data_IF_981224101316
#
_entry.id   IF_981224101316
#
_cell.length_a   1.000
_cell.length_b   1.000
_cell.length_c   1.000
_cell.angle_alpha   90.00
_cell.angle_beta   90.00
_cell.angle_gamma   90.00
#
_symmetry.space_group_name_H-M   'P 1'
#
loop_
_entity.id
_entity.type
_entity.pdbx_description
1 polymer ?
#
# COMPACT_ATOMS: atom_id res chain seq x y z
N UNK A 1 -49.03 -65.41 -15.16
CA UNK A 1 -49.00 -64.60 -15.98
C UNK A 1 -48.73 -62.67 -15.55
N UNK A 2 -48.02 -62.19 -15.86
CA UNK A 2 -47.55 -61.20 -14.78
C UNK A 2 -48.05 -59.98 -16.25
N UNK A 3 -49.18 -58.98 -15.33
CA UNK A 3 -49.68 -58.10 -16.07
C UNK A 3 -48.47 -57.00 -16.10
N UNK A 4 -48.37 -56.91 -17.83
CA UNK A 4 -47.07 -55.95 -17.80
C UNK A 4 -48.06 -54.62 -18.69
N UNK A 5 -49.51 -54.59 -18.92
CA UNK A 5 -50.06 -53.47 -18.67
C UNK A 5 -50.08 -52.09 -17.83
N UNK A 6 -48.91 -51.41 -17.56
CA UNK A 6 -48.69 -50.38 -17.02
C UNK A 6 -48.45 -49.39 -17.96
N UNK A 7 -49.64 -48.79 -18.48
CA UNK A 7 -48.92 -48.04 -19.92
C UNK A 7 -48.52 -46.10 -18.65
N UNK A 8 -47.92 -46.23 -17.59
CA UNK A 8 -47.40 -45.30 -17.05
C UNK A 8 -46.06 -44.21 -18.13
N UNK A 9 -46.31 -43.34 -18.57
CA UNK A 9 -46.31 -42.42 -19.34
C UNK A 9 -45.06 -41.91 -18.25
N UNK A 10 -43.89 -42.08 -17.77
CA UNK A 10 -42.94 -41.45 -17.09
C UNK A 10 -42.35 -40.24 -17.53
N UNK A 11 -43.15 -39.12 -17.58
CA UNK A 11 -42.56 -37.71 -17.92
C UNK A 11 -41.51 -37.22 -17.21
N UNK A 12 -40.64 -36.71 -18.54
CA UNK A 12 -39.27 -36.13 -17.67
C UNK A 12 -38.98 -34.96 -17.16
N UNK A 13 -39.21 -34.38 -16.07
CA UNK A 13 -39.37 -32.96 -15.38
C UNK A 13 -38.40 -32.25 -16.65
N UNK A 14 -39.23 -31.34 -17.36
CA UNK A 14 -38.25 -30.21 -17.99
C UNK A 14 -38.36 -28.83 -17.11
N UNK A 15 -37.10 -28.63 -16.83
CA UNK A 15 -36.52 -27.70 -15.90
C UNK A 15 -35.96 -26.28 -16.85
N UNK A 16 -36.47 -25.33 -16.50
CA UNK A 16 -35.80 -23.69 -17.43
C UNK A 16 -34.80 -23.13 -16.32
N UNK A 17 -33.65 -22.72 -16.45
CA UNK A 17 -32.83 -21.75 -15.36
C UNK A 17 -32.45 -20.83 -16.03
N UNK A 18 -32.72 -19.41 -15.24
CA UNK A 18 -32.20 -18.14 -15.45
C UNK A 18 -31.53 -17.80 -14.67
N UNK A 19 -29.94 -17.66 -14.67
CA UNK A 19 -29.10 -17.07 -13.25
C UNK A 19 -28.28 -15.82 -13.83
N UNK A 20 -27.87 -14.79 -13.22
CA UNK A 20 -26.71 -14.27 -13.26
C UNK A 20 -26.10 -13.71 -12.42
N UNK A 21 -24.39 -13.50 -12.43
CA UNK A 21 -23.18 -13.89 -11.82
C UNK A 21 -22.66 -12.32 -11.88
N UNK A 22 -22.34 -11.68 -10.65
CA UNK A 22 -21.30 -10.35 -10.61
C UNK A 22 -20.30 -10.89 -10.15
N UNK A 23 -18.48 -10.60 -10.56
CA UNK A 23 -17.89 -10.17 -9.56
C UNK A 23 -17.12 -8.65 -9.15
N UNK A 24 -17.24 -8.66 -8.16
CA UNK A 24 -16.65 -7.68 -6.95
C UNK A 24 -15.42 -7.54 -6.43
N UNK A 25 -14.57 -6.74 -6.17
CA UNK A 25 -13.37 -6.38 -5.24
C UNK A 25 -12.24 -7.33 -6.32
N UNK A 26 -12.01 -6.96 -7.32
CA UNK A 26 -11.23 -7.14 -8.59
C UNK A 26 -11.19 -8.79 -8.84
N UNK A 27 -12.82 -9.21 -8.78
CA UNK A 27 -12.52 -10.64 -8.82
C UNK A 27 -12.78 -11.90 -7.71
N UNK A 28 -11.78 -11.39 -6.35
CA UNK A 28 -11.87 -12.24 -5.79
C UNK A 28 -13.17 -12.33 -4.70
N UNK A 29 -14.25 -11.78 -5.22
CA UNK A 29 -15.80 -12.10 -4.83
C UNK A 29 -16.76 -11.96 -6.14
N UNK A 30 -17.21 -13.65 -5.98
CA UNK A 30 -18.77 -13.65 -6.83
C UNK A 30 -19.88 -13.50 -5.99
N UNK A 31 -21.18 -12.89 -6.19
CA UNK A 31 -22.03 -13.07 -6.17
C UNK A 31 -23.09 -13.77 -7.52
N UNK A 32 -23.84 -14.51 -6.85
CA UNK A 32 -24.55 -15.09 -7.93
C UNK A 32 -26.02 -15.20 -7.57
N UNK A 33 -27.15 -15.17 -8.37
CA UNK A 33 -28.78 -15.49 -8.25
C UNK A 33 -29.34 -16.22 -8.83
N UNK A 34 -29.87 -17.11 -9.13
CA UNK A 34 -30.70 -18.09 -10.33
C UNK A 34 -32.00 -18.23 -9.71
N UNK A 35 -32.91 -18.53 -10.48
CA UNK A 35 -34.48 -18.87 -10.66
C UNK A 35 -34.94 -19.85 -11.94
N UNK A 36 -35.33 -20.90 -11.44
CA UNK A 36 -35.31 -22.53 -11.86
C UNK A 36 -36.94 -22.15 -11.79
N UNK A 37 -37.36 -22.36 -13.06
CA UNK A 37 -38.73 -23.48 -13.32
C UNK A 37 -39.23 -24.53 -13.63
N UNK A 38 -39.47 -25.90 -12.82
CA UNK A 38 -39.72 -26.96 -12.97
C UNK A 38 -40.97 -27.36 -13.64
N UNK A 39 -41.44 -27.99 -14.82
CA UNK A 39 -42.59 -27.87 -15.35
C UNK A 39 -43.85 -28.92 -14.72
N UNK A 40 -43.38 -29.36 -14.23
CA UNK A 40 -44.33 -30.52 -12.91
C UNK A 40 -44.38 -30.20 -11.73
N UNK A 41 -43.61 -28.88 -11.30
CA UNK A 41 -44.06 -28.63 -9.97
C UNK A 41 -44.47 -27.04 -9.76
N UNK A 42 -45.46 -27.01 -8.55
CA UNK A 42 -46.07 -25.75 -8.54
C UNK A 42 -44.86 -24.87 -7.54
N UNK A 43 -44.21 -23.92 -7.85
CA UNK A 43 -42.72 -22.74 -7.74
C UNK A 43 -41.87 -23.23 -8.83
N UNK A 44 -41.16 -21.68 -7.99
CA UNK A 44 -40.02 -21.47 -8.57
C UNK A 44 -39.17 -21.36 -7.67
N UNK A 45 -38.06 -22.70 -8.29
CA UNK A 45 -36.95 -21.98 -7.15
C UNK A 45 -35.88 -21.33 -6.99
N UNK A 46 -35.76 -20.11 -5.99
CA UNK A 46 -34.53 -19.47 -6.22
C UNK A 46 -33.31 -20.01 -5.47
N UNK A 47 -32.04 -19.36 -6.06
CA UNK A 47 -30.94 -19.36 -5.32
C UNK A 47 -29.88 -18.67 -5.37
N UNK A 48 -29.45 -18.30 -4.10
CA UNK A 48 -28.28 -17.03 -4.24
C UNK A 48 -27.36 -17.61 -3.47
N UNK A 49 -26.09 -17.17 -4.15
CA UNK A 49 -24.89 -17.49 -3.61
C UNK A 49 -23.50 -16.63 -3.53
N UNK A 50 -22.82 -16.63 -2.63
CA UNK A 50 -21.28 -15.82 -2.54
C UNK A 50 -20.19 -16.72 -2.57
N UNK A 51 -19.23 -16.49 -3.57
CA UNK A 51 -17.98 -17.29 -3.42
C UNK A 51 -17.37 -16.24 -3.43
N UNK A 52 -15.83 -16.41 -2.54
CA UNK A 52 -15.13 -15.81 -1.68
C UNK A 52 -13.64 -15.95 -2.01
N UNK A 53 -12.41 -15.81 -2.48
CA UNK A 53 -11.07 -16.65 -2.84
C UNK A 53 -10.47 -15.43 -1.99
N UNK A 54 -9.99 -16.75 -0.95
CA UNK A 54 -9.02 -16.16 -0.51
C UNK A 54 -7.42 -15.91 -0.57
N UNK A 55 -7.38 -17.15 -1.79
CA UNK A 55 -5.94 -17.18 -2.00
C UNK A 55 -6.17 -17.99 -3.71
N UNK A 56 -5.51 -17.96 -5.01
CA UNK A 56 -5.82 -18.38 -6.23
C UNK A 56 -5.84 -19.73 -5.60
N UNK A 57 -5.86 -20.50 -4.58
CA UNK A 57 -5.81 -21.67 -4.16
C UNK A 57 -6.75 -22.18 -3.82
N UNK A 58 -7.85 -21.14 -3.03
CA UNK A 58 -8.49 -21.36 -1.55
C UNK A 58 -9.58 -20.85 -1.75
N UNK A 59 -11.55 -21.09 -1.55
CA UNK A 59 -12.49 -20.63 -1.79
C UNK A 59 -12.94 -21.13 -0.93
N UNK A 60 -14.06 -19.91 -0.23
CA UNK A 60 -15.29 -20.07 0.51
C UNK A 60 -16.53 -19.69 -0.18
N UNK A 61 -17.62 -20.63 -0.08
CA UNK A 61 -18.52 -20.52 -0.26
C UNK A 61 -19.96 -20.38 0.88
N UNK A 62 -21.22 -19.24 -0.08
CA UNK A 62 -22.19 -19.62 1.23
C UNK A 62 -23.37 -19.36 0.52
N UNK A 63 -24.04 -20.05 0.44
CA UNK A 63 -25.61 -19.89 -0.38
C UNK A 63 -26.57 -20.16 0.62
N UNK A 64 -27.99 -20.22 -0.34
CA UNK A 64 -28.93 -20.41 -0.15
C UNK A 64 -30.08 -20.97 -1.12
N UNK A 65 -30.33 -22.25 -1.05
CA UNK A 65 -31.02 -22.69 -2.32
C UNK A 65 -32.48 -23.16 -1.82
N UNK A 66 -33.16 -22.54 -2.57
CA UNK A 66 -34.38 -22.60 -2.31
C UNK A 66 -35.25 -23.05 -0.61
N UNK A 67 -34.55 -21.71 0.11
CA UNK A 67 -34.58 -21.80 1.20
C UNK A 67 -33.89 -22.58 2.29
N UNK A 68 -32.90 -23.45 2.09
CA UNK A 68 -32.01 -24.05 2.45
C UNK A 68 -30.42 -23.42 2.18
N UNK A 69 -29.63 -23.56 3.66
CA UNK A 69 -28.53 -22.77 3.63
C UNK A 69 -27.55 -23.81 3.34
N UNK A 70 -26.71 -23.59 2.18
CA UNK A 70 -25.52 -24.05 1.91
C UNK A 70 -24.16 -23.52 2.67
N UNK A 71 -23.36 -23.83 2.69
CA UNK A 71 -21.37 -23.49 2.91
C UNK A 71 -20.65 -24.60 2.68
N UNK A 72 -19.19 -23.89 1.88
CA UNK A 72 -18.40 -24.83 1.23
C UNK A 72 -16.94 -24.11 1.08
N UNK A 73 -16.36 -25.16 1.02
CA UNK A 73 -14.74 -24.47 0.78
C UNK A 73 -13.77 -25.49 -0.09
N UNK A 74 -13.20 -24.71 -1.04
CA UNK A 74 -12.67 -25.45 -1.91
C UNK A 74 -11.47 -25.26 -2.16
N UNK A 75 -9.93 -25.79 -2.10
CA UNK A 75 -8.55 -26.02 -2.32
C UNK A 75 -8.29 -26.89 -3.63
N UNK A 76 -7.38 -25.88 -4.60
CA UNK A 76 -7.12 -26.33 -5.72
C UNK A 76 -5.50 -26.34 -5.49
N UNK A 77 -4.77 -27.45 -5.50
CA UNK A 77 -3.79 -28.30 -5.43
C UNK A 77 -3.48 -28.30 -7.18
N UNK A 78 -2.94 -27.33 -7.97
CA UNK A 78 -2.32 -27.71 -9.39
C UNK A 78 -3.28 -28.31 -10.44
N UNK A 79 -3.23 -29.53 -10.66
CA UNK A 79 -4.31 -29.94 -11.43
C UNK A 79 -5.65 -30.78 -10.38
N UNK A 80 -5.72 -31.03 -9.42
CA UNK A 80 -6.37 -31.26 -8.44
C UNK A 80 -6.84 -30.40 -7.66
N UNK A 81 -7.99 -30.61 -7.18
CA UNK A 81 -9.25 -29.57 -6.72
C UNK A 81 -9.87 -30.55 -5.90
N UNK A 82 -10.23 -29.90 -4.46
CA UNK A 82 -11.14 -31.06 -3.53
C UNK A 82 -11.94 -29.79 -3.00
N UNK A 83 -13.33 -29.99 -3.75
CA UNK A 83 -14.57 -29.00 -2.83
C UNK A 83 -15.30 -30.11 -1.81
N UNK A 84 -15.21 -29.44 -0.96
CA UNK A 84 -16.53 -29.89 0.68
C UNK A 84 -17.48 -28.82 0.69
N UNK A 85 -18.79 -29.02 0.58
CA UNK A 85 -19.77 -28.81 0.90
C UNK A 85 -20.86 -29.10 1.99
N UNK A 86 -21.58 -28.12 2.83
CA UNK A 86 -22.25 -28.54 3.71
C UNK A 86 -23.83 -27.93 3.36
N UNK A 87 -24.65 -28.76 3.33
CA UNK A 87 -26.35 -28.22 3.26
C UNK A 87 -26.93 -28.16 4.13
N UNK A 88 -27.60 -27.63 5.03
CA UNK A 88 -28.28 -27.74 5.97
C UNK A 88 -29.64 -27.52 5.80
N UNK A 89 -30.36 -28.83 5.38
CA UNK A 89 -31.80 -29.00 5.23
C UNK A 89 -32.64 -28.62 6.63
N UNK A 90 -33.86 -27.86 6.98
CA UNK A 90 -34.84 -27.39 8.01
C UNK A 90 -36.02 -28.19 7.29
N UNK A 91 -36.10 -29.80 7.71
CA UNK A 91 -37.12 -30.57 8.07
C UNK A 91 -36.55 -31.33 9.32
N UNK A 92 -37.87 -31.83 9.93
CA UNK A 92 -37.67 -32.66 11.28
C UNK A 92 -36.70 -34.31 11.06
N UNK A 93 -36.16 -34.33 9.97
CA UNK A 93 -34.96 -35.08 10.44
C UNK A 93 -33.87 -35.49 10.18
N UNK A 94 -33.51 -34.05 10.26
CA UNK A 94 -31.86 -33.44 10.50
C UNK A 94 -30.94 -34.29 9.57
N UNK A 95 -31.21 -34.15 8.50
CA UNK A 95 -30.22 -34.70 7.35
C UNK A 95 -29.31 -34.43 6.92
N UNK A 96 -27.90 -33.55 7.64
CA UNK A 96 -27.20 -32.59 6.84
C UNK A 96 -26.26 -33.64 6.14
N UNK A 97 -26.58 -32.89 4.60
CA UNK A 97 -26.29 -33.34 3.60
C UNK A 97 -24.37 -32.82 3.06
N UNK A 98 -23.39 -33.73 3.36
CA UNK A 98 -22.37 -33.68 3.32
C UNK A 98 -21.91 -33.84 1.20
N UNK A 99 -21.10 -32.92 0.47
CA UNK A 99 -20.99 -33.04 -0.61
C UNK A 99 -19.68 -32.87 -0.74
N UNK A 100 -18.38 -34.04 -0.66
CA UNK A 100 -17.25 -34.04 -1.23
C UNK A 100 -16.91 -34.57 -2.60
N UNK A 101 -16.51 -33.54 -3.23
CA UNK A 101 -15.89 -33.35 -4.56
C UNK A 101 -14.09 -33.60 -4.88
N UNK A 102 -13.81 -34.72 -5.49
CA UNK A 102 -12.01 -34.69 -6.10
C UNK A 102 -12.39 -34.75 -7.68
N UNK A 103 -11.29 -33.96 -7.94
CA UNK A 103 -11.72 -33.12 -9.42
C UNK A 103 -10.22 -33.10 -9.81
N UNK A 104 -9.74 -34.13 -10.70
CA UNK A 104 -8.03 -34.03 -11.61
C UNK A 104 -8.43 -33.62 -12.71
N UNK A 105 -7.75 -32.49 -13.07
CA UNK A 105 -7.45 -32.27 -14.60
C UNK A 105 -5.99 -32.71 -15.13
N UNK A 106 -7.17 -33.88 -16.19
CA UNK A 106 -5.37 -34.26 -16.83
C UNK A 106 -5.67 -33.03 -18.14
N UNK A 107 -4.01 -32.90 -18.64
CA UNK A 107 -3.61 -31.73 -19.52
C UNK A 107 -3.33 -30.58 -19.03
N UNK A 108 -2.75 -29.58 -19.37
CA UNK A 108 -2.85 -28.20 -19.07
C UNK A 108 -3.14 -27.36 -20.48
N UNK A 109 -4.50 -28.27 -21.06
CA UNK A 109 -5.06 -27.90 -22.60
C UNK A 109 -6.14 -27.21 -21.81
N UNK A 110 -7.10 -26.73 -21.51
CA UNK A 110 -8.39 -25.94 -21.59
C UNK A 110 -9.01 -26.13 -20.43
N UNK A 111 -8.56 -26.27 -18.70
CA UNK A 111 -9.80 -25.37 -18.26
C UNK A 111 -9.52 -24.21 -17.99
N UNK A 112 -10.96 -23.46 -18.64
CA UNK A 112 -10.98 -21.99 -18.56
C UNK A 112 -9.29 -21.75 -19.28
N UNK A 113 -9.56 -21.85 -20.47
CA UNK A 113 -8.88 -20.85 -21.57
C UNK A 113 -9.76 -19.36 -20.79
N UNK A 114 -9.14 -18.49 -19.78
CA UNK A 114 -10.03 -17.18 -19.28
C UNK A 114 -10.40 -16.58 -20.45
N UNK A 115 -11.12 -16.21 -20.61
CA UNK A 115 -12.39 -16.00 -21.25
C UNK A 115 -11.58 -14.91 -22.24
N UNK A 116 -11.67 -14.37 -23.19
CA UNK A 116 -10.93 -13.05 -23.87
C UNK A 116 -10.67 -11.97 -23.26
N UNK A 117 -12.04 -11.85 -22.75
CA UNK A 117 -11.91 -10.37 -21.29
C UNK A 117 -10.97 -10.67 -19.96
N UNK A 118 -11.11 -11.99 -19.57
CA UNK A 118 -9.92 -12.10 -18.68
C UNK A 118 -8.32 -12.26 -18.87
N UNK A 119 -8.04 -12.98 -19.92
CA UNK A 119 -6.91 -12.80 -20.36
C UNK A 119 -6.16 -11.40 -20.70
N UNK A 120 -7.06 -10.41 -21.20
CA UNK A 120 -7.29 -9.23 -21.38
C UNK A 120 -6.87 -8.16 -20.31
N UNK A 121 -7.84 -8.61 -19.17
CA UNK A 121 -7.58 -8.22 -18.04
C UNK A 121 -6.74 -8.98 -17.07
N UNK A 122 -6.26 -9.73 -17.00
CA UNK A 122 -4.87 -10.75 -16.53
C UNK A 122 -3.68 -9.64 -16.95
N UNK A 123 -3.66 -9.53 -18.27
CA UNK A 123 -2.23 -8.77 -18.69
C UNK A 123 -2.63 -7.22 -18.32
N UNK A 124 -3.74 -6.76 -18.22
CA UNK A 124 -4.08 -5.29 -18.19
C UNK A 124 -3.59 -5.07 -15.96
N UNK A 125 -3.76 -6.09 -15.59
CA UNK A 125 -3.80 -6.08 -13.92
C UNK A 125 -1.85 -6.41 -13.95
N UNK A 126 -1.62 -7.19 -14.65
CA UNK A 126 0.15 -7.20 -14.58
C UNK A 126 0.37 -6.04 -14.92
N UNK A 127 0.41 -5.79 -15.83
CA UNK A 127 1.08 -4.25 -16.79
C UNK A 127 0.91 -3.34 -15.84
N UNK A 128 -0.68 -3.43 -14.76
CA UNK A 128 -1.09 -2.56 -13.76
C UNK A 128 0.03 -2.47 -12.76
N UNK A 129 0.51 -3.91 -12.27
CA UNK A 129 1.04 -4.08 -10.81
C UNK A 129 2.54 -3.94 -11.09
N UNK A 130 3.05 -4.43 -12.33
CA UNK A 130 4.31 -3.77 -12.81
C UNK A 130 4.46 -2.34 -12.80
N UNK A 131 3.57 -1.70 -13.67
CA UNK A 131 3.09 0.03 -13.26
C UNK A 131 3.44 0.49 -12.12
N UNK A 132 3.09 -0.06 -10.97
CA UNK A 132 2.79 0.19 -9.61
C UNK A 132 3.92 -0.15 -9.02
N UNK A 133 4.36 -1.42 -8.88
CA UNK A 133 6.16 -1.65 -8.34
C UNK A 133 6.90 -0.82 -8.93
N UNK A 134 7.16 -0.31 -10.68
CA UNK A 134 7.95 0.51 -11.13
C UNK A 134 7.61 2.09 -10.39
N UNK A 135 6.39 2.13 -10.40
CA UNK A 135 6.35 3.77 -9.48
C UNK A 135 6.28 3.71 -8.16
N UNK A 136 6.56 3.32 -7.41
CA UNK A 136 7.16 2.63 -6.33
C UNK A 136 8.10 2.93 -6.30
N UNK A 137 9.00 2.19 -6.82
CA UNK A 137 10.64 2.13 -6.91
C UNK A 137 10.95 3.42 -7.70
N UNK A 138 10.31 4.20 -8.47
CA UNK A 138 10.82 5.79 -8.77
C UNK A 138 10.61 6.27 -7.59
N UNK A 139 9.32 6.39 -7.26
CA UNK A 139 9.28 7.22 -5.55
C UNK A 139 9.91 6.64 -4.56
N UNK A 140 10.57 5.82 -4.28
CA UNK A 140 11.65 5.24 -3.51
C UNK A 140 12.59 5.75 -3.57
N UNK A 141 13.11 5.85 -5.02
CA UNK A 141 14.48 6.23 -5.10
C UNK A 141 14.59 7.86 -5.16
N UNK A 142 13.13 8.46 -5.71
CA UNK A 142 13.28 10.27 -5.72
C UNK A 142 13.19 10.64 -4.49
N UNK A 143 12.49 9.95 -3.40
CA UNK A 143 12.39 10.32 -1.67
C UNK A 143 13.69 9.95 -1.54
N UNK A 144 14.46 8.97 -1.26
CA UNK A 144 16.32 8.64 -0.98
C UNK A 144 16.99 9.76 -1.60
N UNK A 145 16.59 9.97 -2.85
CA UNK A 145 18.10 11.45 -3.82
C UNK A 145 17.28 12.82 -3.03
N UNK A 146 15.88 12.76 -2.97
CA UNK A 146 15.74 14.40 -2.31
C UNK A 146 16.11 14.38 -0.73
N UNK A 147 16.01 13.27 -0.07
CA UNK A 147 17.14 13.39 1.38
C UNK A 147 18.39 13.35 1.63
N UNK A 148 18.51 12.83 0.71
CA UNK A 148 20.03 13.20 -0.03
C UNK A 148 20.74 14.09 0.04
N UNK A 149 19.93 15.38 -0.79
CA UNK A 149 20.12 16.59 -1.02
C UNK A 149 20.04 17.18 0.28
N UNK A 150 18.37 17.01 0.84
CA UNK A 150 18.28 18.36 2.34
C UNK A 150 19.59 17.52 3.00
N UNK A 151 19.79 16.33 3.21
CA UNK A 151 20.77 16.38 4.36
C UNK A 151 22.73 16.68 3.79
N UNK A 152 22.62 16.70 2.67
CA UNK A 152 23.63 17.67 1.91
C UNK A 152 23.55 19.51 2.31
N UNK A 153 22.59 19.66 1.66
CA UNK A 153 22.11 20.86 2.00
C UNK A 153 22.17 21.74 3.75
N UNK A 154 21.56 20.76 4.42
CA UNK A 154 21.79 21.29 6.17
C UNK A 154 23.25 21.12 6.37
N UNK A 155 24.01 20.30 6.50
CA UNK A 155 25.35 20.17 6.23
C UNK A 155 26.07 21.34 5.81
N UNK A 156 25.84 21.64 5.01
CA UNK A 156 26.33 23.06 4.11
C UNK A 156 25.86 24.45 5.37
N UNK A 157 24.55 24.42 5.43
CA UNK A 157 24.10 25.58 6.00
C UNK A 157 25.02 25.01 7.81
N UNK A 158 24.92 24.01 8.42
CA UNK A 158 25.84 24.24 9.28
C UNK A 158 26.94 24.23 9.47
N UNK A 159 27.77 24.39 8.52
CA UNK A 159 28.84 24.33 8.15
C UNK A 159 29.04 26.34 7.99
N UNK A 160 27.95 26.57 7.24
CA UNK A 160 28.50 28.36 7.39
C UNK A 160 27.95 29.08 8.48
N UNK A 161 27.00 28.61 9.40
CA UNK A 161 26.58 28.91 10.44
C UNK A 161 27.74 28.41 11.73
N UNK A 162 28.27 27.32 11.79
CA UNK A 162 29.66 27.70 12.23
C UNK A 162 30.63 28.06 11.83
N UNK A 163 30.86 28.76 10.75
CA UNK A 163 31.55 29.50 10.16
C UNK A 163 31.56 31.21 10.80
N UNK A 164 29.65 31.40 10.61
CA UNK A 164 29.71 32.65 10.64
C UNK A 164 29.89 32.76 12.71
N UNK A 165 29.70 31.59 13.43
CA UNK A 165 29.58 31.98 15.03
C UNK A 165 31.11 32.18 15.31
N UNK A 166 32.10 30.49 14.71
CA UNK A 166 33.30 31.38 15.07
C UNK A 166 33.98 32.68 14.85
N UNK A 167 33.39 33.07 13.62
CA UNK A 167 34.44 34.64 13.26
C UNK A 167 34.01 35.15 14.09
N UNK A 168 32.17 35.91 14.79
CA UNK A 168 31.84 36.56 15.68
C UNK A 168 32.84 35.90 16.93
N UNK A 169 32.81 35.02 17.58
CA UNK A 169 33.20 34.79 18.85
C UNK A 169 34.62 34.97 18.56
N UNK A 170 35.73 34.80 17.21
CA UNK A 170 37.02 35.85 16.98
C UNK A 170 37.01 36.91 17.35
N UNK A 171 35.59 37.97 16.65
CA UNK A 171 36.01 39.09 16.66
C UNK A 171 35.59 39.68 18.07
N UNK A 172 34.82 39.04 19.01
CA UNK A 172 34.72 39.48 20.30
C UNK A 172 35.83 39.04 20.98
N UNK A 173 36.54 37.99 20.59
CA UNK A 173 38.00 37.94 21.33
C UNK A 173 38.94 38.78 21.36
N UNK A 174 39.13 39.17 20.33
CA UNK A 174 39.62 40.21 19.79
C UNK A 174 39.41 41.96 20.41
N UNK A 175 38.13 42.39 20.03
CA UNK A 175 37.89 43.07 20.89
C UNK A 175 37.92 43.33 22.66
N UNK A 176 37.59 42.04 23.08
CA UNK A 176 38.06 42.25 24.54
C UNK A 176 39.58 42.57 24.86
N UNK A 177 40.37 41.47 24.21
CA UNK A 177 41.63 41.73 24.55
C UNK A 177 42.07 43.25 23.47
N UNK A 178 41.26 43.92 22.93
CA UNK A 178 41.61 44.97 22.34
C UNK A 178 41.51 46.19 24.06
N UNK A 179 40.24 45.84 24.76
CA UNK A 179 40.13 46.89 25.83
C UNK A 179 41.13 46.62 26.95
N UNK A 180 41.22 45.03 27.18
CA UNK A 180 42.01 44.81 28.48
C UNK A 180 43.66 45.52 28.06
N UNK A 181 43.90 45.45 27.23
CA UNK A 181 45.73 46.35 26.63
C UNK A 181 44.91 47.60 26.66
N UNK A 182 44.25 48.39 25.99
CA UNK A 182 43.90 50.28 26.67
C UNK A 182 44.16 50.04 27.97
N UNK A 183 43.15 49.42 29.15
CA UNK A 183 43.03 49.53 30.00
C UNK A 183 44.26 49.14 30.76
N UNK A 184 45.37 48.76 30.07
CA UNK A 184 46.66 48.32 30.90
C UNK A 184 47.40 49.70 30.03
N UNK A 185 47.09 50.38 29.70
CA UNK A 185 48.01 51.79 29.28
C UNK A 185 49.23 51.07 27.72
N UNK A 186 48.17 49.56 27.51
CA UNK A 186 49.25 49.28 26.40
C UNK A 186 48.74 49.83 25.01
N UNK A 187 48.41 51.30 24.90
CA UNK A 187 47.45 51.61 23.49
C UNK A 187 47.97 51.10 21.93
N UNK A 188 49.34 50.55 21.72
CA UNK A 188 49.94 50.32 20.67
C UNK A 188 49.29 48.58 20.11
N UNK A 189 49.27 48.19 20.95
CA UNK A 189 48.88 47.02 21.51
C UNK A 189 47.42 46.47 20.99
N UNK A 190 46.79 47.34 21.78
CA UNK A 190 45.13 47.69 21.54
C UNK A 190 44.57 48.16 20.25
N UNK A 191 45.07 49.30 19.57
CA UNK A 191 44.62 49.28 18.33
C UNK A 191 45.31 48.54 16.99
N UNK A 192 46.17 47.41 17.53
CA UNK A 192 46.58 46.51 16.49
C UNK A 192 45.42 45.19 16.66
N UNK A 193 44.64 44.84 17.85
CA UNK A 193 43.64 43.99 18.41
C UNK A 193 42.24 44.46 17.68
N UNK A 194 42.23 45.83 17.58
CA UNK A 194 40.96 46.54 17.30
C UNK A 194 40.77 46.80 15.78
N UNK A 195 42.22 46.88 14.46
CA UNK A 195 42.24 46.64 13.57
C UNK A 195 41.85 45.07 13.09
N UNK A 196 42.50 44.52 13.75
CA UNK A 196 41.64 43.10 13.08
C UNK A 196 40.10 42.42 13.34
N UNK A 197 39.39 43.89 14.71
CA UNK A 197 37.91 43.42 14.40
C UNK A 197 37.71 44.04 13.60
N UNK A 198 38.38 45.16 12.78
CA UNK A 198 37.78 46.09 11.59
C UNK A 198 38.15 45.49 10.08
N UNK A 199 39.57 44.64 10.43
CA UNK A 199 39.04 43.35 9.20
C UNK A 199 38.23 42.74 9.01
N UNK A 200 37.59 42.07 9.78
CA UNK A 200 36.54 40.94 10.59
C UNK A 200 35.15 42.16 10.15
N UNK A 201 34.71 42.82 10.44
CA UNK A 201 33.92 44.24 10.38
C UNK A 201 34.52 45.40 10.29
N UNK A 202 34.71 45.64 8.50
CA UNK A 202 34.75 47.25 8.20
C UNK A 202 33.86 48.37 9.14
N UNK A 203 32.54 47.77 9.89
CA UNK A 203 31.84 48.80 9.98
C UNK A 203 31.23 49.11 11.43
N UNK A 204 32.50 48.00 12.43
CA UNK A 204 32.43 47.88 13.73
C UNK A 204 32.70 49.60 14.28
N UNK A 205 31.37 50.44 14.48
CA UNK A 205 31.82 51.82 15.32
C UNK A 205 32.34 51.61 16.04
N UNK A 206 31.96 50.90 17.33
CA UNK A 206 33.05 50.87 18.75
C UNK A 206 34.41 50.77 18.48
N UNK A 207 34.99 49.78 17.88
CA UNK A 207 36.48 49.56 17.78
C UNK A 207 36.73 51.15 17.01
N UNK A 208 35.95 51.54 16.29
CA UNK A 208 36.91 52.83 15.21
C UNK A 208 37.21 53.74 16.13
N UNK A 209 36.04 54.29 16.46
CA UNK A 209 36.28 55.43 18.04
C UNK A 209 36.86 54.53 19.81
N UNK A 210 37.52 53.81 19.53
CA UNK A 210 38.30 52.96 20.51
C UNK A 210 39.79 53.34 20.11
N UNK A 211 39.85 52.99 18.31
CA UNK A 211 40.89 53.06 18.21
C UNK A 211 41.50 54.60 17.92
N UNK A 212 40.78 55.59 18.02
CA UNK A 212 40.96 57.38 17.84
C UNK A 212 41.23 57.73 19.09
N UNK A 213 40.48 57.16 19.75
CA UNK A 213 40.93 57.64 21.81
C UNK A 213 42.17 57.06 21.98
N UNK A 214 42.76 55.61 21.66
CA UNK A 214 44.10 55.49 21.67
C UNK A 214 45.24 55.63 21.18
N UNK A 215 44.59 56.04 19.83
CA UNK A 215 45.52 57.46 18.96
C UNK A 215 46.38 58.24 19.79
N UNK A 216 44.89 59.69 20.09
CA UNK A 216 44.86 60.26 20.98
C UNK A 216 45.57 60.22 22.54
N UNK A 217 45.57 59.30 22.85
CA UNK A 217 46.39 58.64 24.16
C UNK A 217 47.78 58.56 24.02
N UNK A 218 48.15 58.67 22.71
CA UNK A 218 49.48 58.15 22.16
C UNK A 218 50.46 59.34 22.13
N UNK A 219 49.81 60.47 21.83
CA UNK A 219 50.14 61.40 21.08
C UNK A 219 50.47 62.25 22.60
N UNK A 220 49.39 62.21 23.73
CA UNK A 220 49.24 62.84 24.39
C UNK A 220 50.81 62.82 25.78
#
# INVERSE_FOLDING_TARGET
>A
KWDTDNDTKENIPTVAKLGAAYAVLDGDMTLAVDISKISDEDGNQINAGAEYKLSGNLAARVGVDDGNFAAGFGIGMGALSLNYALRFEDVENNANRQYISLDYAFASSGSSAPRAGEKARAREAEKSADRLKAQEKAEKKANQERMQAEKKAEKERLKDEEKAAQTKAKMKEHYNKATELYAAGKYKKAIKEWEKVLEIDPKHQQSKTSIAKARQKLEE
#
